data_IF_446436663714
#
_entry.id   IF_446436663714
#
_cell.length_a   1.000
_cell.length_b   1.000
_cell.length_c   1.000
_cell.angle_alpha   90.00
_cell.angle_beta   90.00
_cell.angle_gamma   90.00
#
_symmetry.space_group_name_H-M   'P 1'
#
loop_
_entity.id
_entity.type
_entity.pdbx_description
1 polymer ?
#
# COMPACT_ATOMS: atom_id res chain seq x y z
N UNK A 1 4.01 9.54 -1.19
CA UNK A 1 5.66 9.80 -1.84
C UNK A 1 5.60 8.55 -0.61
N UNK A 2 7.00 7.24 -1.07
CA UNK A 2 7.37 6.10 -0.77
C UNK A 2 7.97 5.74 0.58
N UNK A 3 8.03 5.59 1.53
CA UNK A 3 9.23 5.54 2.38
C UNK A 3 10.49 5.05 2.51
N UNK A 4 11.24 5.42 2.76
CA UNK A 4 13.11 5.36 2.15
C UNK A 4 13.32 4.39 3.48
N UNK A 5 13.48 3.72 3.59
CA UNK A 5 14.30 2.40 4.73
C UNK A 5 12.86 1.32 4.66
N UNK A 6 12.97 0.71 6.01
CA UNK A 6 12.53 -0.89 5.72
C UNK A 6 11.75 -0.40 7.54
N UNK A 7 10.14 -0.17 6.48
CA UNK A 7 8.63 -0.29 8.03
C UNK A 7 8.53 -1.25 8.91
N UNK A 8 9.46 -2.69 8.50
CA UNK A 8 9.76 -3.57 9.89
C UNK A 8 10.09 -2.89 11.20
N UNK A 9 11.35 -1.80 10.80
CA UNK A 9 11.59 -1.80 11.77
C UNK A 9 11.20 -0.55 13.23
N UNK A 10 10.35 0.37 12.38
CA UNK A 10 9.39 0.70 13.65
C UNK A 10 8.24 -0.36 14.21
N UNK A 11 8.04 -1.04 13.13
CA UNK A 11 7.12 -1.88 13.65
C UNK A 11 7.56 -2.79 14.90
N UNK A 12 8.76 -3.57 14.54
CA UNK A 12 8.83 -4.32 15.73
C UNK A 12 9.42 -3.61 17.22
N UNK A 13 9.98 -2.16 17.03
CA UNK A 13 9.66 -1.14 18.42
C UNK A 13 8.24 -1.20 18.60
N UNK A 14 7.36 -0.65 17.81
CA UNK A 14 6.20 -0.84 18.32
C UNK A 14 5.27 -1.68 19.00
N UNK A 15 5.78 -3.42 18.45
CA UNK A 15 5.19 -4.66 18.74
C UNK A 15 6.02 -4.74 20.29
N UNK A 16 7.08 -4.81 20.24
CA UNK A 16 7.57 -4.67 22.13
C UNK A 16 7.32 -3.79 23.02
N UNK A 17 6.29 -2.73 22.91
CA UNK A 17 6.32 -1.72 23.75
C UNK A 17 6.98 -0.35 23.53
N UNK A 18 8.39 -0.76 22.67
CA UNK A 18 9.31 0.72 22.62
C UNK A 18 8.76 1.98 22.52
N UNK A 19 9.45 3.32 23.15
CA UNK A 19 9.14 4.21 22.24
C UNK A 19 9.08 4.39 20.90
N UNK A 20 8.46 5.48 20.10
CA UNK A 20 9.22 5.33 18.76
C UNK A 20 9.52 7.45 18.73
N UNK A 21 9.42 8.28 19.72
CA UNK A 21 9.45 9.70 19.57
C UNK A 21 10.76 9.65 18.67
N UNK A 22 11.86 8.93 18.63
CA UNK A 22 13.25 9.74 18.19
C UNK A 22 13.51 8.93 17.34
N UNK A 23 12.12 7.76 15.96
CA UNK A 23 12.59 7.09 14.75
C UNK A 23 12.48 7.90 13.96
N UNK A 24 12.99 8.54 13.17
CA UNK A 24 13.46 8.99 12.01
C UNK A 24 13.24 8.48 11.14
N UNK A 25 12.45 8.77 10.56
CA UNK A 25 11.56 8.35 8.88
C UNK A 25 12.08 9.50 7.60
N UNK A 26 12.53 8.82 6.60
CA UNK A 26 12.85 9.45 5.52
C UNK A 26 11.62 9.18 4.28
N UNK A 27 11.57 10.25 3.24
CA UNK A 27 10.95 10.23 2.52
C UNK A 27 11.55 10.42 1.07
N UNK A 28 11.03 9.34 0.00
CA UNK A 28 11.19 9.13 -1.31
C UNK A 28 10.61 10.97 -1.92
N UNK A 29 11.51 11.32 -2.58
CA UNK A 29 11.14 12.82 -3.39
C UNK A 29 10.15 12.41 -4.94
N UNK A 30 10.19 11.29 -4.96
CA UNK A 30 9.13 11.21 -5.76
C UNK A 30 7.59 10.96 -5.92
N UNK A 31 6.53 11.06 -6.21
CA UNK A 31 5.42 10.84 -6.34
C UNK A 31 5.06 9.45 -6.30
N UNK A 32 4.10 8.71 -5.79
CA UNK A 32 3.07 7.17 -5.87
C UNK A 32 1.87 7.87 -6.19
N UNK A 33 1.40 7.41 -6.59
CA UNK A 33 -0.29 7.13 -7.34
C UNK A 33 -0.43 5.79 -7.15
N UNK A 34 -1.94 5.14 -6.50
CA UNK A 34 -2.45 4.08 -6.84
C UNK A 34 -3.88 4.25 -7.47
N UNK A 35 -4.10 3.53 -8.62
CA UNK A 35 -5.26 3.62 -8.72
C UNK A 35 -6.53 2.52 -8.70
N UNK A 36 -7.39 2.47 -8.14
CA UNK A 36 -8.34 1.12 -7.48
C UNK A 36 -9.25 0.79 -8.91
N UNK A 37 -9.15 -0.25 -9.45
CA UNK A 37 -9.85 -0.86 -10.20
C UNK A 37 -10.93 -1.51 -9.54
N UNK A 38 -12.36 -0.77 -9.75
CA UNK A 38 -13.50 -1.63 -9.10
C UNK A 38 -14.71 -2.08 -10.04
N UNK A 39 -15.37 -2.93 -9.74
CA UNK A 39 -16.48 -4.18 -10.20
C UNK A 39 -17.55 -2.91 -10.61
N UNK A 40 -18.09 -2.67 -11.47
CA UNK A 40 -19.28 -2.04 -11.72
C UNK A 40 -20.63 -2.07 -10.85
N UNK A 41 -20.63 -0.99 -10.44
CA UNK A 41 -21.99 -1.44 -8.90
C UNK A 41 -21.36 -0.72 -7.98
N UNK A 42 -19.79 -0.62 -8.02
CA UNK A 42 -19.26 -0.45 -6.21
C UNK A 42 -19.50 1.30 -6.20
N UNK A 43 -20.51 1.49 -4.65
CA UNK A 43 -20.23 0.77 -3.28
C UNK A 43 -21.30 -0.23 -3.30
N UNK A 44 -21.94 -0.27 -4.39
CA UNK A 44 -23.24 -0.58 -3.88
C UNK A 44 -23.09 -2.69 -4.71
N UNK A 45 -24.51 -3.04 -4.61
CA UNK A 45 -24.36 -4.32 -5.38
C UNK A 45 -23.15 -4.72 -6.70
N UNK A 46 -22.98 -5.87 -6.89
CA UNK A 46 -21.57 -5.43 -7.74
C UNK A 46 -21.42 -7.36 -8.07
N UNK A 47 -21.17 -7.55 -9.30
CA UNK A 47 -20.81 -8.95 -9.75
C UNK A 47 -19.59 -9.49 -9.36
N UNK A 48 -19.93 -11.19 -8.75
CA UNK A 48 -17.93 -11.31 -8.19
C UNK A 48 -17.76 -13.05 -9.10
N UNK A 49 -16.58 -13.10 -9.23
CA UNK A 49 -16.42 -14.42 -9.49
C UNK A 49 -15.72 -14.20 -11.31
N UNK A 50 -15.63 -12.93 -11.55
CA UNK A 50 -15.04 -12.51 -13.11
C UNK A 50 -13.38 -12.69 -13.01
N UNK A 51 -13.06 -13.52 -13.69
CA UNK A 51 -12.29 -13.86 -14.13
C UNK A 51 -11.03 -12.14 -14.46
N UNK A 52 -9.78 -12.34 -13.88
CA UNK A 52 -9.36 -11.14 -14.10
C UNK A 52 -7.73 -11.24 -14.91
N UNK A 53 -7.73 -11.26 -15.76
CA UNK A 53 -6.87 -10.50 -16.90
C UNK A 53 -6.00 -9.71 -16.74
N UNK A 54 -4.79 -9.86 -17.18
CA UNK A 54 -4.14 -8.44 -17.06
C UNK A 54 -3.26 -8.98 -18.40
N UNK A 55 -3.34 -7.74 -18.96
CA UNK A 55 -3.07 -7.81 -20.71
C UNK A 55 -1.34 -7.89 -20.50
N UNK A 56 -0.43 -8.63 -21.23
CA UNK A 56 0.86 -8.79 -20.78
C UNK A 56 1.70 -7.94 -21.43
N UNK A 57 1.63 -6.74 -21.86
CA UNK A 57 2.25 -5.28 -22.05
C UNK A 57 2.26 -4.63 -21.20
N UNK A 58 1.55 -4.80 -20.35
CA UNK A 58 1.47 -4.28 -18.95
C UNK A 58 1.91 -4.95 -17.49
N UNK A 59 2.95 -5.91 -18.09
CA UNK A 59 3.39 -7.19 -16.92
C UNK A 59 5.27 -6.75 -17.04
#
# INVERSE_FOLDING_TARGET
PALKGSLIEPFVRIARGESIEEAELAWNQKMAVCTVLASNGYPGPYDKGKVVEIAPELT
#
